data_IF_128110545507
#
_entry.id   IF_128110545507
#
_cell.length_a   1.000
_cell.length_b   1.000
_cell.length_c   1.000
_cell.angle_alpha   90.00
_cell.angle_beta   90.00
_cell.angle_gamma   90.00
#
_symmetry.space_group_name_H-M   'P 1'
#
loop_
_entity.id
_entity.type
_entity.pdbx_description
1 polymer ?
#
# COMPACT_ATOMS: atom_id res chain seq x y z
N UNK A 1 33.89 -20.58 -8.32
CA UNK A 1 32.32 -19.82 -7.76
C UNK A 1 33.33 -18.36 -7.92
N UNK A 2 32.84 -17.45 -8.85
CA UNK A 2 33.04 -15.98 -8.64
C UNK A 2 31.85 -15.90 -7.47
N UNK A 3 32.36 -14.84 -6.40
CA UNK A 3 31.42 -14.47 -5.70
C UNK A 3 31.59 -12.69 -6.39
N UNK A 4 30.55 -12.58 -7.22
CA UNK A 4 30.24 -11.70 -7.81
C UNK A 4 29.93 -10.68 -6.45
N UNK A 5 30.99 -9.52 -6.40
CA UNK A 5 30.55 -8.49 -5.24
C UNK A 5 29.49 -7.24 -6.62
N UNK A 6 28.25 -7.00 -4.86
CA UNK A 6 27.62 -6.23 -5.25
C UNK A 6 27.66 -5.06 -6.49
N UNK A 7 26.96 -4.79 -7.24
CA UNK A 7 27.11 -3.60 -8.38
C UNK A 7 27.02 -2.30 -7.57
N UNK A 8 28.10 -1.25 -7.56
CA UNK A 8 28.50 -0.05 -6.64
C UNK A 8 27.51 0.47 -7.86
N UNK A 9 26.48 1.29 -6.85
CA UNK A 9 25.62 2.29 -8.15
C UNK A 9 25.93 3.80 -7.32
N UNK A 10 25.50 4.71 -8.33
CA UNK A 10 26.13 6.04 -8.25
C UNK A 10 24.52 6.50 -7.54
N UNK A 11 25.17 7.66 -6.58
CA UNK A 11 23.72 8.16 -5.78
C UNK A 11 24.25 9.74 -6.00
N UNK A 12 22.95 10.45 -6.03
CA UNK A 12 23.15 11.77 -5.24
C UNK A 12 24.43 12.60 -4.66
N UNK A 13 24.48 11.89 -3.36
CA UNK A 13 25.46 12.28 -2.38
C UNK A 13 26.57 11.68 -2.14
N UNK A 14 26.69 10.03 -2.95
CA UNK A 14 28.16 9.24 -3.38
C UNK A 14 27.60 7.91 -3.77
N UNK A 15 28.55 6.86 -3.98
CA UNK A 15 28.36 5.63 -4.60
C UNK A 15 27.55 4.88 -3.16
N UNK A 16 26.98 3.63 -3.05
CA UNK A 16 25.92 2.99 -2.72
C UNK A 16 25.62 1.22 -2.82
N UNK A 17 25.68 0.26 -2.05
CA UNK A 17 25.59 -0.66 -2.79
C UNK A 17 23.82 -1.49 -2.51
N UNK A 18 22.87 -2.38 -3.10
CA UNK A 18 22.00 -3.14 -3.22
C UNK A 18 22.75 -4.28 -2.09
N UNK A 19 22.85 -3.91 -0.79
CA UNK A 19 22.37 -5.66 -0.15
C UNK A 19 21.44 -6.56 -0.41
N UNK A 20 22.19 -8.21 0.11
CA UNK A 20 21.69 -9.47 0.13
C UNK A 20 20.35 -9.03 1.52
N UNK A 21 20.69 -8.18 2.14
CA UNK A 21 18.99 -7.46 3.26
C UNK A 21 18.46 -7.02 2.61
N UNK A 22 18.73 -6.18 1.59
CA UNK A 22 17.75 -5.29 1.54
C UNK A 22 17.33 -5.63 0.30
N UNK A 23 17.35 -6.62 -0.87
CA UNK A 23 17.16 -7.67 -1.86
C UNK A 23 15.86 -9.04 -0.96
N UNK A 24 15.85 -9.23 0.29
CA UNK A 24 15.14 -10.17 0.76
C UNK A 24 13.87 -8.83 1.58
N UNK A 25 14.53 -7.70 1.68
CA UNK A 25 13.25 -6.41 2.25
C UNK A 25 12.49 -6.55 0.95
N UNK A 26 12.66 -5.98 0.37
CA UNK A 26 12.39 -5.98 -1.44
C UNK A 26 11.39 -6.56 -1.95
N UNK A 27 12.02 -8.07 -1.60
CA UNK A 27 10.82 -9.32 -1.92
C UNK A 27 10.17 -9.20 -0.82
N UNK A 28 9.86 -9.07 0.19
CA UNK A 28 9.03 -9.34 1.11
C UNK A 28 8.15 -8.54 1.35
N UNK A 29 8.59 -7.52 0.87
CA UNK A 29 7.69 -5.48 0.20
C UNK A 29 6.48 -6.36 -0.94
N UNK A 30 7.11 -6.99 -2.25
CA UNK A 30 6.66 -7.34 -3.29
C UNK A 30 5.51 -8.38 -2.94
N UNK A 31 5.67 -9.63 -2.55
CA UNK A 31 5.13 -10.57 -1.76
C UNK A 31 3.93 -9.85 -0.91
N UNK A 32 3.79 -8.73 -0.15
CA UNK A 32 2.97 -8.39 0.20
C UNK A 32 2.04 -7.58 -0.13
N UNK A 33 2.52 -6.86 -1.22
CA UNK A 33 1.62 -6.00 -2.17
C UNK A 33 0.89 -7.33 -3.13
N UNK A 34 1.28 -8.46 -3.33
CA UNK A 34 0.40 -9.75 -4.23
C UNK A 34 -0.34 -10.01 -3.21
N UNK A 35 0.27 -10.57 -2.05
CA UNK A 35 -0.98 -10.80 -1.29
C UNK A 35 -1.96 -9.64 -0.91
N UNK A 36 -2.08 -8.89 -0.69
CA UNK A 36 -2.91 -7.80 -0.68
C UNK A 36 -3.93 -7.67 -1.68
N UNK A 37 -2.98 -7.67 -3.40
CA UNK A 37 -4.09 -7.32 -4.84
C UNK A 37 -5.16 -8.88 -4.44
N UNK A 38 -4.24 -10.08 -4.62
CA UNK A 38 -4.78 -11.42 -4.11
C UNK A 38 -6.47 -11.14 -3.31
N UNK A 39 -5.93 -10.91 -2.57
CA UNK A 39 -7.02 -11.25 -1.22
C UNK A 39 -8.27 -10.07 -1.47
N UNK A 40 -7.67 -9.06 -1.86
CA UNK A 40 -8.76 -7.85 -2.37
C UNK A 40 -9.54 -8.66 -3.67
N UNK A 41 -8.79 -9.31 -4.61
CA UNK A 41 -9.51 -9.63 -5.93
C UNK A 41 -10.56 -10.88 -5.24
N UNK A 42 -9.73 -11.51 -4.66
CA UNK A 42 -10.68 -12.86 -3.93
C UNK A 42 -12.04 -12.52 -3.33
N UNK A 43 -11.90 -11.23 -2.62
CA UNK A 43 -12.95 -10.40 -1.96
C UNK A 43 -14.42 -10.12 -2.98
N UNK A 44 -13.63 -9.39 -4.18
CA UNK A 44 -14.72 -8.69 -4.94
C UNK A 44 -15.36 -10.11 -5.60
N UNK A 45 -14.18 -10.91 -5.47
CA UNK A 45 -14.99 -12.26 -6.53
C UNK A 45 -16.05 -13.30 -5.82
N UNK A 46 -15.51 -13.22 -4.60
CA UNK A 46 -16.66 -14.37 -3.22
C UNK A 46 -17.89 -12.72 -3.32
N UNK A 47 -17.73 -12.04 -3.28
CA UNK A 47 -18.88 -11.36 -2.90
C UNK A 47 -19.84 -11.15 -4.23
N UNK A 48 -19.21 -11.00 -5.44
CA UNK A 48 -20.61 -10.95 -6.86
C UNK A 48 -20.53 -12.87 -7.36
N UNK A 49 -19.91 -13.66 -6.74
CA UNK A 49 -20.41 -14.98 -7.14
C UNK A 49 -21.25 -16.11 -6.50
N UNK A 50 -20.40 -15.77 -5.41
CA UNK A 50 -20.91 -16.41 -3.45
C UNK A 50 -21.84 -15.86 -2.88
N UNK A 51 -21.73 -14.43 -2.42
CA UNK A 51 -22.55 -13.43 -1.71
C UNK A 51 -21.27 -12.90 -1.00
N UNK A 52 -21.86 -12.44 0.36
CA UNK A 52 -21.29 -11.48 1.25
C UNK A 52 -21.08 -12.11 2.59
N UNK A 53 -21.41 -13.15 2.44
CA UNK A 53 -21.23 -14.32 3.64
C UNK A 53 -19.60 -14.46 4.01
N UNK A 54 -19.11 -14.57 5.11
CA UNK A 54 -17.73 -14.87 5.11
C UNK A 54 -16.61 -14.10 4.51
N UNK A 55 -17.02 -12.34 4.26
CA UNK A 55 -15.76 -11.79 3.49
C UNK A 55 -14.18 -11.09 4.63
N UNK A 56 -14.85 -11.38 5.73
CA UNK A 56 -14.42 -11.06 6.89
C UNK A 56 -12.56 -11.74 6.55
N UNK A 57 -12.22 -12.86 6.38
CA UNK A 57 -11.66 -13.52 6.28
C UNK A 57 -10.34 -12.64 5.14
N UNK A 58 -10.67 -12.26 4.02
CA UNK A 58 -9.88 -11.58 3.08
C UNK A 58 -9.52 -10.69 3.66
N UNK A 59 -10.89 -9.46 4.28
CA UNK A 59 -10.52 -8.46 4.96
C UNK A 59 -9.15 -8.39 6.14
N UNK A 60 -9.15 -9.43 6.80
CA UNK A 60 -8.11 -9.82 7.72
C UNK A 60 -6.81 -9.80 7.23
N UNK A 61 -6.40 -10.82 5.76
CA UNK A 61 -5.60 -10.89 4.87
C UNK A 61 -5.29 -9.43 4.39
N UNK A 62 -6.07 -8.75 3.40
CA UNK A 62 -5.63 -7.49 3.50
C UNK A 62 -4.92 -6.72 4.59
N UNK A 63 -5.82 -6.46 5.42
CA UNK A 63 -5.09 -5.46 6.54
C UNK A 63 -3.65 -5.94 7.17
N UNK A 64 -3.52 -7.51 7.38
CA UNK A 64 -2.31 -7.86 7.60
C UNK A 64 -1.23 -7.43 6.14
N UNK A 65 -1.60 -7.77 5.24
CA UNK A 65 -1.01 -7.72 3.68
C UNK A 65 -0.46 -6.21 3.70
N UNK A 66 -1.07 -5.19 3.80
CA UNK A 66 -1.15 -3.65 3.73
C UNK A 66 0.05 -3.51 4.76
N UNK A 67 -0.18 -3.60 6.10
CA UNK A 67 0.94 -3.45 7.37
C UNK A 67 2.50 -3.61 7.15
N UNK A 68 2.31 -5.24 6.12
CA UNK A 68 3.57 -5.57 6.11
C UNK A 68 3.83 -4.64 4.47
N UNK A 69 3.77 -4.39 3.75
CA UNK A 69 3.73 -3.87 2.77
C UNK A 69 3.99 -2.22 3.58
N UNK A 70 3.44 -1.73 4.08
CA UNK A 70 4.05 -0.55 4.81
C UNK A 70 5.25 -0.57 6.01
N UNK A 71 5.99 -1.74 6.12
CA UNK A 71 6.86 -2.37 7.26
C UNK A 71 8.24 -2.33 6.10
N UNK A 72 7.83 -2.74 5.00
CA UNK A 72 9.23 -2.40 3.92
C UNK A 72 9.60 -1.47 2.79
N UNK A 73 8.02 -0.99 2.76
CA UNK A 73 8.21 0.39 1.47
C UNK A 73 9.38 1.22 2.22
N UNK A 74 9.77 1.72 1.04
CA UNK A 74 11.36 2.85 1.18
C UNK A 74 10.68 3.79 0.43
N UNK A 75 10.36 4.45 2.04
CA UNK A 75 10.14 6.40 1.29
C UNK A 75 10.80 7.42 2.14
N UNK A 76 10.67 8.14 1.12
CA UNK A 76 11.94 9.07 1.65
C UNK A 76 11.55 10.07 2.92
N UNK A 77 10.11 10.74 2.70
CA UNK A 77 9.80 11.12 3.21
C UNK A 77 9.40 10.46 4.56
N UNK A 78 10.16 10.59 5.73
CA UNK A 78 9.48 9.93 7.29
C UNK A 78 8.38 10.20 7.92
N UNK A 79 7.61 11.36 7.44
CA UNK A 79 6.57 12.25 7.96
C UNK A 79 5.41 11.42 7.33
N UNK A 80 5.67 11.29 5.72
CA UNK A 80 4.61 10.65 5.21
C UNK A 80 4.31 8.87 5.31
N UNK A 81 5.34 8.59 5.68
CA UNK A 81 5.64 7.11 6.20
C UNK A 81 5.02 6.84 7.09
N UNK A 82 4.87 7.55 8.04
CA UNK A 82 4.62 7.05 9.70
C UNK A 82 3.12 7.61 9.46
N UNK A 83 2.72 8.71 8.88
CA UNK A 83 1.20 9.00 8.50
C UNK A 83 0.34 7.92 7.76
N UNK A 84 0.95 7.49 6.82
CA UNK A 84 0.41 5.65 6.16
C UNK A 84 0.19 4.74 7.07
N UNK A 85 1.24 4.51 8.20
CA UNK A 85 1.26 3.62 9.32
C UNK A 85 0.18 4.19 10.38
N UNK A 86 0.16 5.30 10.74
CA UNK A 86 -1.00 5.74 11.67
C UNK A 86 -2.43 5.72 10.85
N UNK A 87 -2.40 5.53 10.02
CA UNK A 87 -4.14 6.07 8.60
C UNK A 87 -4.46 4.67 8.63
N UNK A 88 -3.33 3.64 8.67
CA UNK A 88 -3.49 1.88 8.56
C UNK A 88 -3.82 1.53 9.59
N UNK A 89 -3.16 2.15 10.52
CA UNK A 89 -3.74 1.26 12.32
C UNK A 89 -4.94 1.67 12.75
N UNK A 90 -5.58 3.17 12.32
CA UNK A 90 -7.03 3.92 12.77
C UNK A 90 -7.69 2.85 11.78
N UNK A 91 -7.24 2.82 10.59
CA UNK A 91 -8.13 1.75 9.62
C UNK A 91 -8.69 0.43 10.07
N UNK A 92 -7.38 -0.42 10.90
CA UNK A 92 -7.73 -1.52 10.94
C UNK A 92 -8.40 -1.55 12.38
N UNK A 93 -8.40 -0.62 13.83
CA UNK A 93 -9.49 -0.72 14.44
C UNK A 93 -11.03 -0.13 14.31
N UNK A 94 -10.72 0.74 13.39
CA UNK A 94 -12.34 0.85 12.65
C UNK A 94 -12.95 -0.76 12.23
N UNK A 95 -11.93 -1.25 11.13
CA UNK A 95 -12.60 -2.43 11.02
C UNK A 95 -12.72 -4.01 12.44
N UNK A 96 -12.07 -3.85 13.00
CA UNK A 96 -11.85 -4.73 14.72
C UNK A 96 -13.23 -3.72 15.60
N UNK A 97 -13.30 -2.58 15.44
CA UNK A 97 -14.75 -2.05 16.33
C UNK A 97 -15.97 -2.41 15.57
N UNK A 98 -15.57 -2.58 13.89
CA UNK A 98 -17.31 -2.96 13.20
C UNK A 98 -17.82 -4.12 13.38
N UNK A 99 -16.54 -4.94 13.71
CA UNK A 99 -16.78 -6.52 13.61
C UNK A 99 -17.32 -7.02 14.69
N UNK A 100 -16.86 -6.17 16.41
CA UNK A 100 -17.21 -6.48 17.36
C UNK A 100 -18.91 -5.96 17.87
N UNK A 101 -18.86 -4.90 16.85
CA UNK A 101 -20.41 -3.99 16.84
C UNK A 101 -21.42 -4.82 16.22
N UNK A 102 -21.04 -5.17 14.86
CA UNK A 102 -22.07 -6.06 13.94
C UNK A 102 -21.75 -7.54 13.91
N UNK A 103 -20.39 -8.12 14.47
CA UNK A 103 -20.18 -9.35 13.54
C UNK A 103 -19.30 -9.36 12.53
N UNK A 104 -18.75 -10.28 12.19
CA UNK A 104 -17.38 -9.92 11.51
C UNK A 104 -18.26 -10.73 10.16
N UNK A 105 -18.98 -11.13 10.41
CA UNK A 105 -19.96 -11.33 8.93
C UNK A 105 -20.85 -10.18 8.35
N UNK A 106 -20.94 -9.21 9.04
CA UNK A 106 -22.05 -8.35 8.88
C UNK A 106 -21.09 -7.47 8.67
N UNK A 107 -19.57 -7.25 8.55
CA UNK A 107 -19.12 -5.84 8.40
C UNK A 107 -19.66 -5.20 6.55
N UNK A 108 -19.90 -6.34 5.71
CA UNK A 108 -19.25 -5.67 4.33
C UNK A 108 -20.84 -4.91 4.13
N UNK A 109 -21.85 -5.53 4.58
CA UNK A 109 -23.07 -5.27 4.85
C UNK A 109 -23.51 -3.97 5.59
N UNK A 110 -23.18 -3.91 6.61
CA UNK A 110 -22.69 -2.43 7.93
C UNK A 110 -22.10 -1.24 6.70
N UNK A 111 -21.71 -1.68 6.18
CA UNK A 111 -20.73 -0.34 5.04
C UNK A 111 -21.83 -0.17 4.12
N UNK A 112 -22.37 -1.06 3.15
CA UNK A 112 -22.97 -0.95 2.50
C UNK A 112 -24.63 0.45 3.25
N UNK A 113 -25.43 -0.42 3.92
CA UNK A 113 -26.38 0.41 4.53
C UNK A 113 -25.80 1.51 5.36
N UNK A 114 -25.23 2.01 6.50
CA UNK A 114 -24.55 2.68 7.23
C UNK A 114 -23.74 3.26 6.94
N UNK A 115 -23.79 4.27 5.89
CA UNK A 115 -22.24 4.67 5.14
C UNK A 115 -21.23 5.78 6.32
N UNK A 116 -21.69 5.77 7.47
CA UNK A 116 -21.16 6.27 8.49
C UNK A 116 -20.01 5.60 9.14
N UNK A 117 -20.07 4.53 9.06
CA UNK A 117 -19.33 3.51 9.57
C UNK A 117 -17.59 3.74 8.19
N UNK A 118 -17.56 4.41 7.26
CA UNK A 118 -16.75 4.81 5.91
C UNK A 118 -15.74 5.34 7.20
N UNK A 119 -15.89 6.68 8.09
CA UNK A 119 -15.51 7.44 8.71
C UNK A 119 -14.40 6.59 9.45
N UNK A 120 -14.88 5.12 10.10
CA UNK A 120 -13.88 4.29 10.57
C UNK A 120 -12.88 3.81 10.14
N UNK A 121 -13.47 3.14 8.67
CA UNK A 121 -12.51 2.09 8.01
C UNK A 121 -11.49 2.88 6.96
N UNK A 122 -12.31 3.93 6.69
CA UNK A 122 -11.49 4.60 5.28
C UNK A 122 -10.41 5.12 5.66
N UNK A 123 -9.53 5.03 6.98
CA UNK A 123 -8.70 5.44 7.45
C UNK A 123 -7.05 4.25 6.58
N UNK A 124 -7.93 3.20 6.91
CA UNK A 124 -7.44 2.08 5.90
C UNK A 124 -7.25 2.02 4.79
N UNK A 125 -7.60 2.58 3.95
CA UNK A 125 -7.99 2.63 2.33
C UNK A 125 -7.33 3.88 1.99
N UNK A 126 -7.18 5.24 2.87
CA UNK A 126 -6.08 6.01 2.95
C UNK A 126 -5.06 5.68 2.77
N UNK A 127 -4.57 5.07 3.47
CA UNK A 127 -3.21 4.37 3.66
C UNK A 127 -2.93 2.97 2.39
N UNK A 128 -3.84 3.07 2.00
CA UNK A 128 -3.95 2.10 0.22
C UNK A 128 -3.52 3.19 -0.39
N UNK A 129 -4.05 3.86 -0.62
CA UNK A 129 -4.38 5.26 -1.55
C UNK A 129 -2.98 5.94 -1.27
N UNK A 130 -2.03 5.84 -0.28
CA UNK A 130 -0.57 6.33 -0.37
C UNK A 130 0.67 5.37 -0.34
N UNK A 131 -0.34 4.15 -0.64
CA UNK A 131 0.74 3.37 -1.59
C UNK A 131 0.63 3.31 -2.71
N UNK A 132 -0.35 3.60 -3.28
CA UNK A 132 -0.65 3.63 -4.92
C UNK A 132 0.17 5.34 -5.01
N UNK A 133 -0.30 6.08 -4.44
CA UNK A 133 0.58 7.95 -4.30
C UNK A 133 2.22 7.35 -4.23
N UNK A 134 2.53 6.81 -3.36
CA UNK A 134 4.46 6.21 -3.55
C UNK A 134 4.66 5.39 -4.98
N UNK A 135 3.90 4.65 -5.31
CA UNK A 135 4.02 3.83 -6.89
C UNK A 135 4.01 4.75 -7.76
N UNK A 136 3.19 5.60 -7.78
CA UNK A 136 3.07 6.74 -9.45
C UNK A 136 4.20 8.00 -8.91
N UNK A 137 4.92 8.18 -8.17
CA UNK A 137 6.12 8.91 -7.79
C UNK A 137 7.32 8.25 -8.36
N UNK A 138 7.01 7.13 -7.85
CA UNK A 138 8.37 6.14 -8.23
C UNK A 138 8.14 5.43 -9.63
N UNK A 139 7.06 5.01 -10.50
CA UNK A 139 7.21 4.56 -11.78
C UNK A 139 5.95 5.53 -12.58
N UNK A 140 5.33 6.34 -12.26
CA UNK A 140 4.32 7.14 -13.47
C UNK A 140 3.42 6.09 -13.93
N UNK A 141 3.56 4.80 -13.38
CA UNK A 141 2.59 4.04 -14.22
C UNK A 141 1.07 4.06 -14.13
N UNK A 142 0.03 3.80 -14.98
CA UNK A 142 -1.53 4.56 -14.70
C UNK A 142 -1.78 3.29 -13.88
N UNK A 143 -1.37 2.33 -13.58
CA UNK A 143 -2.13 1.15 -12.36
C UNK A 143 -1.88 2.26 -11.11
N UNK A 144 -0.71 2.80 -11.02
CA UNK A 144 -0.60 3.51 -9.73
C UNK A 144 -1.37 5.26 -10.01
N UNK A 145 -1.39 5.78 -10.48
CA UNK A 145 -2.51 6.77 -11.03
C UNK A 145 -3.98 6.38 -10.76
N UNK A 146 -4.29 5.41 -11.23
CA UNK A 146 -5.50 4.84 -11.10
C UNK A 146 -6.25 4.61 -9.74
N UNK A 147 -4.86 3.90 -9.05
CA UNK A 147 -5.46 3.36 -7.52
C UNK A 147 -5.29 4.58 -6.73
N UNK A 148 -5.07 5.18 -7.08
CA UNK A 148 -4.32 6.96 -5.90
C UNK A 148 -6.20 7.63 -6.11
N UNK A 149 -6.29 7.76 -7.37
CA UNK A 149 -7.63 8.26 -7.58
C UNK A 149 -8.65 7.57 -7.65
N UNK A 150 -8.98 6.17 -8.38
CA UNK A 150 -10.30 5.56 -7.60
C UNK A 150 -10.59 5.05 -6.42
N UNK A 151 -9.74 5.05 -5.14
CA UNK A 151 -9.77 5.02 -3.88
C UNK A 151 -10.56 5.98 -3.04
N UNK A 152 -9.76 7.15 -3.07
CA UNK A 152 -10.64 8.33 -3.12
C UNK A 152 -12.13 8.60 -3.26
N UNK A 153 -12.59 8.78 -4.68
CA UNK A 153 -13.59 8.71 -5.75
C UNK A 153 -14.27 7.89 -5.23
N UNK A 154 -13.89 6.38 -4.47
CA UNK A 154 -14.91 5.11 -4.18
C UNK A 154 -15.46 5.81 -2.81
N UNK A 155 -14.55 6.21 -1.81
CA UNK A 155 -14.61 6.49 -0.60
C UNK A 155 -15.56 7.36 -0.23
N UNK A 156 -15.48 8.63 -1.11
CA UNK A 156 -15.69 9.72 -0.63
C UNK A 156 -17.97 9.94 -1.90
N UNK A 157 -17.13 9.48 -2.75
CA UNK A 157 -18.58 9.69 -3.59
C UNK A 157 -19.88 8.54 -2.70
N UNK A 158 -19.30 7.24 -1.68
CA UNK A 158 -19.80 6.56 -1.15
C UNK A 158 -20.69 7.31 0.49
N UNK A 159 -19.44 8.02 0.80
CA UNK A 159 -19.70 8.88 2.03
C UNK A 159 -20.47 9.77 1.75
N UNK A 160 -20.90 10.72 0.17
CA UNK A 160 -21.62 11.58 -0.09
C UNK A 160 -23.02 11.48 -0.37
N UNK A 161 -23.00 10.15 -0.87
CA UNK A 161 -23.77 9.35 -1.38
C UNK A 161 -24.17 9.76 -2.30
N UNK A 162 -23.42 10.43 -3.04
CA UNK A 162 -23.53 10.38 -4.96
C UNK A 162 -23.43 9.08 -5.99
N UNK A 163 -22.76 8.03 -4.99
CA UNK A 163 -22.38 7.20 -5.93
C UNK A 163 -23.12 5.70 -4.86
N UNK A 164 -23.94 5.56 -6.83
CA UNK A 164 -24.91 3.90 -6.57
C UNK A 164 -23.80 2.57 -6.10
N UNK A 165 -24.35 1.80 -5.49
CA UNK A 165 -24.05 0.36 -4.89
C UNK A 165 -23.06 -0.38 -6.23
N UNK A 166 -24.05 -0.34 -7.45
CA UNK A 166 -23.29 -0.89 -8.77
C UNK A 166 -22.30 -0.49 -9.18
N UNK A 167 -22.09 1.27 -9.07
CA UNK A 167 -20.95 1.99 -9.73
C UNK A 167 -19.86 1.88 -8.40
N UNK A 168 -20.43 1.64 -6.77
CA UNK A 168 -18.87 1.23 -5.73
C UNK A 168 -18.20 -0.17 -6.26
N UNK A 169 -19.14 -1.06 -6.89
CA UNK A 169 -18.85 -2.23 -6.68
C UNK A 169 -18.17 -2.47 -8.00
N UNK A 170 -18.22 -1.57 -9.09
CA UNK A 170 -17.25 -1.50 -10.16
C UNK A 170 -16.11 -0.77 -9.85
N UNK A 171 -16.50 0.15 -9.22
CA UNK A 171 -14.59 0.75 -8.72
C UNK A 171 -13.86 0.01 -7.79
N UNK A 172 -14.47 -0.46 -6.79
CA UNK A 172 -13.85 -1.78 -6.17
C UNK A 172 -13.48 -2.56 -6.90
N UNK A 173 -14.12 -3.18 -7.95
CA UNK A 173 -13.41 -4.41 -8.62
C UNK A 173 -12.25 -3.28 -9.72
N UNK A 174 -12.46 -2.13 -10.11
CA UNK A 174 -11.43 -1.57 -11.08
C UNK A 174 -10.02 -1.31 -10.07
N UNK A 175 -10.06 -1.13 -8.91
CA UNK A 175 -8.83 -0.88 -8.03
C UNK A 175 -8.63 -2.39 -7.38
N UNK A 176 -9.38 -3.23 -7.25
CA UNK A 176 -8.50 -4.64 -7.15
C UNK A 176 -7.93 -4.96 -8.37
N UNK A 177 -8.14 -5.16 -9.98
CA UNK A 177 -7.55 -5.07 -10.50
C UNK A 177 -6.11 -4.24 -11.03
N UNK A 178 -6.32 -3.09 -10.67
CA UNK A 178 -5.19 -2.38 -10.84
C UNK A 178 -4.12 -2.84 -9.41
N UNK A 179 -4.51 -2.58 -8.55
CA UNK A 179 -3.75 -3.23 -7.56
C UNK A 179 -2.73 -4.70 -7.57
N UNK A 180 -3.43 -5.48 -8.72
CA UNK A 180 -2.80 -6.64 -9.10
C UNK A 180 -1.92 -6.27 -10.15
N UNK A 181 -2.18 -5.65 -10.98
CA UNK A 181 -1.82 -5.15 -11.96
C UNK A 181 -0.19 -4.95 -11.95
N UNK A 182 -0.06 -3.43 -11.02
CA UNK A 182 1.02 -3.17 -9.87
C UNK A 182 1.66 -4.18 -9.65
N UNK A 183 1.21 -5.16 -8.31
CA UNK A 183 1.98 -6.05 -7.81
C UNK A 183 2.82 -6.78 -8.81
N UNK A 184 2.01 -7.48 -9.77
CA UNK A 184 2.79 -7.99 -11.02
C UNK A 184 3.68 -7.22 -11.87
N UNK A 185 3.18 -6.31 -12.00
CA UNK A 185 4.59 -5.75 -12.84
C UNK A 185 5.89 -5.13 -11.68
N UNK A 186 5.72 -5.29 -10.65
CA UNK A 186 7.16 -5.36 -9.95
C UNK A 186 7.52 -6.39 -9.80
N UNK A 187 7.67 -7.43 -9.89
CA UNK A 187 8.29 -8.90 -9.66
C UNK A 187 9.88 -8.64 -11.32
N UNK A 188 9.14 -8.15 -11.97
CA UNK A 188 10.85 -8.28 -13.20
C UNK A 188 11.40 -6.77 -13.07
N UNK A 189 11.47 -6.08 -12.17
CA UNK A 189 12.12 -4.89 -11.76
C UNK A 189 13.73 -5.13 -10.96
N UNK A 190 14.57 -4.57 -11.26
CA UNK A 190 15.35 -4.59 -10.36
C UNK A 190 15.09 -3.69 -8.88
N UNK A 191 15.80 -4.71 -7.95
CA UNK A 191 15.24 -4.23 -6.19
C UNK A 191 15.85 -3.10 -6.43
N UNK A 192 16.81 -1.94 -6.90
CA UNK A 192 17.75 -1.54 -6.98
C UNK A 192 16.02 -0.18 -6.56
N UNK A 193 15.50 -0.20 -7.66
CA UNK A 193 13.37 0.38 -7.96
C UNK A 193 13.31 0.63 -6.99
N UNK A 194 12.90 -0.32 -6.06
CA UNK A 194 12.16 0.08 -4.96
C UNK A 194 12.83 0.44 -3.48
N UNK A 195 13.89 0.33 -3.34
CA UNK A 195 15.11 1.12 -2.28
C UNK A 195 14.78 2.41 -2.72
N UNK A 196 15.07 3.08 -3.94
CA UNK A 196 15.64 4.40 -4.50
C UNK A 196 17.49 4.42 -3.52
N UNK A 197 17.97 5.44 -3.50
CA UNK A 197 19.14 5.77 -3.72
C UNK A 197 19.52 6.16 -2.35
N UNK A 198 20.05 5.27 -1.76
CA UNK A 198 20.31 4.80 -0.44
C UNK A 198 21.43 6.92 0.43
N UNK A 199 22.11 7.16 -0.71
CA UNK A 199 23.35 8.16 -0.39
C UNK A 199 21.81 9.39 0.56
N UNK A 200 20.61 9.35 -0.62
CA UNK A 200 19.84 10.64 0.10
C UNK A 200 19.47 10.17 1.24
N UNK A 201 19.12 8.95 1.55
CA UNK A 201 18.59 8.69 2.90
C UNK A 201 20.12 8.76 4.12
N UNK A 202 20.68 8.48 3.57
CA UNK A 202 21.87 8.93 4.58
C UNK A 202 22.41 10.44 4.83
N UNK A 203 22.04 11.41 3.86
CA UNK A 203 22.21 12.47 3.58
C UNK A 203 21.63 13.12 4.37
N UNK A 204 20.00 12.53 4.35
CA UNK A 204 19.08 13.21 5.02
C UNK A 204 19.30 12.68 6.76
N UNK A 205 20.11 11.93 7.06
CA UNK A 205 19.66 11.60 8.49
C UNK A 205 20.93 12.63 8.67
N UNK A 206 22.12 12.56 8.26
CA UNK A 206 23.09 13.30 9.05
C UNK A 206 22.73 14.74 8.64
N UNK A 207 22.03 15.54 7.95
CA UNK A 207 21.30 16.90 8.32
C UNK A 207 20.38 16.74 9.71
N UNK A 208 19.62 15.54 9.87
CA UNK A 208 19.02 15.63 10.51
C UNK A 208 19.75 15.04 12.62
N UNK A 209 20.73 15.01 11.85
CA UNK A 209 22.06 14.74 13.54
C UNK A 209 22.41 16.10 13.16
N UNK A 210 22.23 16.73 12.66
CA UNK A 210 23.09 18.49 12.74
C UNK A 210 24.74 18.54 12.05
N UNK A 211 25.44 17.09 11.43
CA UNK A 211 26.45 16.73 11.00
C UNK A 211 26.79 18.10 9.38
N UNK A 212 27.44 19.06 9.12
CA UNK A 212 27.61 19.75 7.97
C UNK A 212 28.00 18.48 6.91
N UNK A 213 27.94 19.51 5.83
CA UNK A 213 27.70 18.29 4.13
C UNK A 213 29.30 18.27 4.24
N UNK A 214 29.58 16.89 3.57
CA UNK A 214 31.18 16.24 3.05
C UNK A 214 31.22 17.22 1.51
N UNK A 215 31.89 18.18 1.93
CA UNK A 215 32.57 19.01 0.45
C UNK A 215 32.87 17.89 -0.30
N UNK A 216 32.10 17.60 -1.40
CA UNK A 216 32.75 16.47 -2.79
C UNK A 216 34.21 16.86 -2.86
N UNK A 217 34.95 15.85 -3.15
CA UNK A 217 36.75 15.83 -3.90
C UNK A 217 36.41 15.50 -5.15
#
# INVERSE_FOLDING_TARGET
MSVSSDPVLEGVFGTYTITAADRREVSAYRWSVLVLALAQLALVLQWRFVGSAALWPWLVLMVLALGFALRWIHIYLKPLHRALQLLWLLGSLGFLLLALRQGPAALPVALLEQRGWIWLVGPYFAALTGLGFKEFFCFHRPEAIGLTLVVPLLLLGRLSGLLSTGLGAALLALQAALLLLLALRKFPMDPAADIGDKSVFEEMERRRRGQLPVAGG
#
